data_IF_594187943344
#
_entry.id   IF_594187943344
#
_cell.length_a   1.000
_cell.length_b   1.000
_cell.length_c   1.000
_cell.angle_alpha   90.00
_cell.angle_beta   90.00
_cell.angle_gamma   90.00
#
_symmetry.space_group_name_H-M   'P 1'
#
loop_
_entity.id
_entity.type
_entity.pdbx_description
1 polymer ?
#
# COMPACT_ATOMS: atom_id res chain seq x y z
N UNK A 1 29.47 -18.02 -32.21
CA UNK A 1 29.17 -19.23 -31.52
C UNK A 1 27.31 -18.02 -31.73
N UNK A 2 26.25 -18.29 -32.05
CA UNK A 2 24.83 -17.28 -32.57
C UNK A 2 24.12 -17.68 -31.54
N UNK A 3 23.99 -17.34 -30.35
CA UNK A 3 22.73 -17.71 -29.52
C UNK A 3 21.46 -16.14 -29.39
N UNK A 4 20.17 -17.15 -30.43
CA UNK A 4 19.31 -16.68 -30.43
C UNK A 4 18.46 -15.06 -29.90
N UNK A 5 18.43 -14.54 -31.33
CA UNK A 5 17.16 -13.84 -31.25
C UNK A 5 15.61 -14.39 -30.65
N UNK A 6 15.77 -14.25 -28.66
CA UNK A 6 14.39 -13.87 -28.23
C UNK A 6 13.58 -13.06 -28.50
N UNK A 7 12.57 -13.13 -28.91
CA UNK A 7 11.42 -11.87 -29.00
C UNK A 7 11.18 -10.80 -27.99
N UNK A 8 11.97 -10.16 -28.01
CA UNK A 8 11.59 -8.92 -26.52
C UNK A 8 9.86 -8.97 -26.78
N UNK A 9 9.38 -8.76 -25.17
CA UNK A 9 7.66 -8.51 -25.10
C UNK A 9 7.72 -7.35 -25.23
N UNK A 10 6.34 -6.85 -26.24
CA UNK A 10 6.34 -5.35 -26.62
C UNK A 10 6.28 -4.61 -25.53
N UNK A 11 7.52 -3.13 -25.46
CA UNK A 11 7.56 -2.59 -24.31
C UNK A 11 6.47 -2.03 -24.19
N UNK A 12 5.45 -2.00 -23.34
CA UNK A 12 4.40 -1.36 -23.16
C UNK A 12 4.67 0.15 -22.66
N UNK A 13 5.19 1.11 -23.83
CA UNK A 13 5.47 2.05 -23.26
C UNK A 13 4.19 2.95 -23.11
N UNK A 14 3.82 2.75 -21.80
CA UNK A 14 2.42 3.56 -21.91
C UNK A 14 2.49 5.11 -21.83
N UNK A 15 2.59 5.33 -22.46
CA UNK A 15 2.55 7.37 -22.44
C UNK A 15 2.61 7.80 -21.21
N UNK A 16 3.43 8.87 -20.55
CA UNK A 16 3.21 9.11 -19.36
C UNK A 16 2.28 10.34 -19.51
N UNK A 17 1.09 10.24 -20.39
CA UNK A 17 -0.19 11.41 -20.09
C UNK A 17 0.33 12.11 -19.16
N UNK A 18 -0.77 13.14 -18.82
CA UNK A 18 -0.21 14.04 -17.52
C UNK A 18 -1.10 13.47 -16.38
N UNK A 19 -0.30 13.20 -15.10
CA UNK A 19 -1.13 11.99 -14.32
C UNK A 19 -1.79 12.75 -13.47
N UNK A 20 -2.69 13.92 -13.65
CA UNK A 20 -3.70 14.35 -13.35
C UNK A 20 -4.01 15.65 -14.11
N UNK A 21 -5.64 15.80 -14.20
CA UNK A 21 -6.20 16.78 -15.03
C UNK A 21 -5.96 18.36 -13.94
N UNK A 22 -6.23 17.79 -12.38
CA UNK A 22 -5.90 19.30 -11.93
C UNK A 22 -5.07 18.49 -10.20
N UNK A 23 -4.89 20.01 -9.68
CA UNK A 23 -4.10 19.06 -8.10
C UNK A 23 -4.59 20.60 -7.31
N UNK A 24 -5.03 20.04 -6.66
CA UNK A 24 -5.44 20.75 -5.40
C UNK A 24 -4.78 20.65 -4.12
N UNK A 25 -4.22 21.42 -3.27
CA UNK A 25 -3.88 21.40 -2.14
C UNK A 25 -4.79 21.86 -1.12
N UNK A 26 -5.06 20.96 -0.31
CA UNK A 26 -5.63 20.76 1.23
C UNK A 26 -5.12 21.06 1.63
N UNK A 27 -5.57 21.77 2.85
CA UNK A 27 -5.26 21.83 4.44
C UNK A 27 -4.91 20.52 5.28
N UNK A 28 -3.80 20.51 6.06
CA UNK A 28 -3.88 19.35 6.91
C UNK A 28 -4.09 20.13 8.53
N UNK A 29 -5.10 21.26 8.49
CA UNK A 29 -5.34 21.73 9.91
C UNK A 29 -6.34 20.46 10.79
N UNK A 30 -6.04 21.19 11.93
CA UNK A 30 -5.20 22.03 12.61
C UNK A 30 -3.70 21.68 12.69
N UNK A 31 -2.76 20.51 12.00
CA UNK A 31 -1.49 20.44 12.01
C UNK A 31 -1.37 21.59 10.52
N UNK A 32 -0.11 21.79 11.07
CA UNK A 32 0.38 22.35 9.91
C UNK A 32 0.98 21.46 8.51
N UNK A 33 0.75 21.91 7.69
CA UNK A 33 1.30 21.40 6.25
C UNK A 33 0.18 21.38 5.10
N UNK A 34 0.00 20.59 4.12
CA UNK A 34 -0.77 20.53 2.93
C UNK A 34 -0.80 19.11 2.50
N UNK A 35 -1.83 18.08 1.45
CA UNK A 35 -2.31 17.00 1.68
C UNK A 35 -2.58 17.54 -0.01
N UNK A 36 -1.65 17.62 -1.24
CA UNK A 36 -1.15 17.50 -2.59
C UNK A 36 -2.85 16.39 -3.20
N UNK A 37 -3.82 16.62 -3.59
CA UNK A 37 -4.38 15.84 -4.06
C UNK A 37 -4.87 15.96 -5.81
N UNK A 38 -4.29 14.92 -6.24
CA UNK A 38 -4.39 14.88 -7.80
C UNK A 38 -5.24 14.34 -8.29
N UNK A 39 -6.90 15.15 -8.70
CA UNK A 39 -7.63 14.60 -9.64
C UNK A 39 -7.54 14.17 -10.76
N UNK A 40 -7.58 13.01 -11.03
CA UNK A 40 -7.75 12.53 -12.29
C UNK A 40 -9.06 12.69 -13.20
N UNK A 41 -8.70 12.81 -14.80
CA UNK A 41 -10.14 12.62 -15.59
C UNK A 41 -11.07 12.15 -15.45
N UNK A 42 -12.29 12.08 -15.25
CA UNK A 42 -13.88 11.30 -14.98
C UNK A 42 -12.92 10.16 -15.54
N UNK A 43 -13.06 9.80 -16.72
CA UNK A 43 -12.75 8.55 -17.91
C UNK A 43 -11.76 7.87 -17.17
N UNK A 44 -10.30 8.30 -16.83
CA UNK A 44 -9.46 7.73 -16.07
C UNK A 44 -10.24 7.51 -14.90
N UNK A 45 -11.19 7.87 -13.88
CA UNK A 45 -11.36 7.31 -12.78
C UNK A 45 -12.35 6.16 -12.98
N UNK A 46 -12.94 6.30 -14.00
CA UNK A 46 -14.09 5.48 -14.59
C UNK A 46 -13.49 3.79 -14.48
N UNK A 47 -12.56 4.32 -15.67
CA UNK A 47 -11.98 3.17 -16.31
C UNK A 47 -11.09 2.38 -14.76
N UNK A 48 -10.72 3.25 -14.58
CA UNK A 48 -9.88 2.43 -13.02
C UNK A 48 -10.68 2.09 -11.68
N UNK A 49 -11.55 2.22 -11.70
CA UNK A 49 -12.47 1.59 -11.45
C UNK A 49 -13.22 0.44 -11.56
N UNK A 50 -13.35 0.29 -12.82
CA UNK A 50 -14.38 -0.93 -13.81
C UNK A 50 -12.95 -1.90 -14.03
N UNK A 51 -12.16 -1.44 -13.88
CA UNK A 51 -10.83 -2.73 -14.05
C UNK A 51 -10.67 -3.11 -12.53
N UNK A 52 -10.11 -2.85 -11.53
CA UNK A 52 -10.15 -2.69 -10.42
C UNK A 52 -11.14 -3.59 -9.55
N UNK A 53 -12.22 -3.69 -10.16
CA UNK A 53 -13.57 -4.03 -9.31
C UNK A 53 -13.24 -5.60 -9.44
N UNK A 54 -13.08 -6.17 -10.22
CA UNK A 54 -12.94 -7.60 -10.11
C UNK A 54 -11.74 -7.83 -9.50
N UNK A 55 -10.48 -7.40 -8.92
CA UNK A 55 -9.36 -7.44 -8.07
C UNK A 55 -9.48 -7.39 -6.95
N UNK A 56 -10.79 -6.34 -6.36
CA UNK A 56 -10.78 -5.75 -5.26
C UNK A 56 -11.02 -6.64 -4.04
N UNK A 57 -11.82 -7.90 -4.53
CA UNK A 57 -11.59 -8.98 -3.55
C UNK A 57 -10.25 -9.82 -2.93
N UNK A 58 -9.89 -9.68 -3.96
CA UNK A 58 -9.03 -11.03 -4.17
C UNK A 58 -7.61 -10.28 -3.08
N UNK A 59 -7.83 -8.49 -3.58
CA UNK A 59 -6.20 -8.52 -3.16
C UNK A 59 -6.47 -7.69 -1.76
N UNK A 60 -7.88 -7.61 -1.43
CA UNK A 60 -8.28 -7.47 -0.20
C UNK A 60 -7.65 -8.69 0.87
N UNK A 61 -8.49 -10.09 -0.12
CA UNK A 61 -8.37 -11.22 0.91
C UNK A 61 -6.87 -11.71 1.05
N UNK A 62 -6.23 -11.17 -0.11
CA UNK A 62 -4.45 -11.48 0.22
C UNK A 62 -3.73 -10.51 1.45
N UNK A 63 -3.82 -9.54 1.46
CA UNK A 63 -3.83 -8.37 2.96
C UNK A 63 -4.69 -9.29 3.97
N UNK A 64 -5.75 -9.51 4.07
CA UNK A 64 -6.28 -10.03 5.08
C UNK A 64 -5.92 -11.63 5.80
N UNK A 65 -5.80 -12.49 5.05
CA UNK A 65 -5.67 -13.84 5.01
C UNK A 65 -4.04 -14.69 4.82
N UNK A 66 -3.46 -13.53 3.60
CA UNK A 66 -2.54 -14.97 2.82
C UNK A 66 -0.73 -13.80 3.04
N UNK A 67 -0.97 -12.82 3.41
CA UNK A 67 -0.11 -12.27 3.56
C UNK A 67 0.71 -12.98 5.09
N UNK A 68 2.17 -12.94 5.05
CA UNK A 68 2.22 -13.42 6.85
C UNK A 68 2.78 -12.27 7.78
N UNK A 69 3.34 -11.32 7.16
CA UNK A 69 3.21 -10.47 8.03
C UNK A 69 2.64 -8.75 7.94
N UNK A 70 1.38 -8.85 7.66
CA UNK A 70 0.85 -7.61 7.21
C UNK A 70 -1.00 -8.00 7.51
N UNK A 71 -2.00 -7.60 8.62
CA UNK A 71 -2.75 -7.97 8.46
C UNK A 71 -3.24 -6.62 8.02
N UNK A 72 -4.34 -6.19 6.99
CA UNK A 72 -4.48 -4.92 6.58
C UNK A 72 -6.32 -4.20 7.48
N UNK A 73 -5.92 -3.15 7.91
CA UNK A 73 -7.23 -3.02 8.34
C UNK A 73 -8.12 -1.88 7.68
N UNK A 74 -7.72 -1.28 6.75
CA UNK A 74 -7.84 0.27 6.37
C UNK A 74 -8.38 -0.29 4.75
N UNK A 75 -9.23 0.39 4.06
CA UNK A 75 -10.16 0.11 3.05
C UNK A 75 -10.28 -1.10 2.23
N UNK A 76 -12.12 -0.43 2.37
CA UNK A 76 -12.80 -2.09 2.25
C UNK A 76 -13.27 -2.86 3.34
N UNK A 77 -13.23 -2.74 4.50
CA UNK A 77 -13.19 -3.05 5.64
C UNK A 77 -13.74 -2.67 6.78
N UNK A 78 -15.15 -3.08 6.63
CA UNK A 78 -16.18 -2.73 7.69
C UNK A 78 -15.96 -2.52 9.32
N UNK A 79 -15.67 -1.21 10.01
CA UNK A 79 -15.51 -1.59 11.42
C UNK A 79 -13.76 -1.75 10.93
N UNK A 80 -12.75 -1.39 10.50
CA UNK A 80 -11.64 -1.88 10.15
C UNK A 80 -10.54 -1.04 11.39
N UNK A 81 -10.90 0.03 11.90
CA UNK A 81 -10.28 0.99 13.12
C UNK A 81 -10.32 0.69 14.02
N UNK A 82 -11.59 0.28 14.25
CA UNK A 82 -12.25 -0.47 15.61
C UNK A 82 -11.45 -1.87 16.23
N UNK A 83 -11.59 -2.80 14.76
CA UNK A 83 -10.85 -4.25 14.70
C UNK A 83 -9.30 -4.00 14.84
N UNK A 84 -8.53 -3.18 14.13
CA UNK A 84 -7.40 -2.94 14.59
C UNK A 84 -6.76 -2.30 16.19
N UNK A 85 -7.84 -1.48 16.96
CA UNK A 85 -7.65 -1.14 18.06
C UNK A 85 -7.83 -2.20 18.80
N UNK A 86 -8.93 -2.77 19.17
CA UNK A 86 -9.40 -4.25 19.83
C UNK A 86 -8.19 -5.11 19.55
N UNK A 87 -7.62 -5.47 18.34
CA UNK A 87 -6.28 -6.31 18.29
C UNK A 87 -5.00 -5.93 19.08
N UNK A 88 -4.66 -5.06 18.57
CA UNK A 88 -3.61 -4.03 19.60
C UNK A 88 -3.60 -4.03 21.31
N UNK A 89 -4.54 -3.62 21.65
CA UNK A 89 -5.38 -4.44 22.87
C UNK A 89 -5.37 -5.81 23.06
N UNK A 90 -5.93 -6.88 22.41
CA UNK A 90 -5.92 -7.82 22.88
C UNK A 90 -4.20 -8.86 22.73
N UNK A 91 -3.74 -7.97 21.60
CA UNK A 91 -2.31 -8.56 21.69
C UNK A 91 -1.62 -8.25 22.90
N UNK A 92 -1.41 -7.25 23.39
CA UNK A 92 -0.92 -6.32 24.66
C UNK A 92 -1.45 -7.10 25.91
N UNK A 93 -2.56 -7.48 26.22
CA UNK A 93 -2.94 -8.47 26.98
C UNK A 93 -2.68 -9.77 27.48
N UNK A 94 -1.95 -10.42 26.32
CA UNK A 94 -2.12 -11.80 25.55
C UNK A 94 -0.24 -11.73 26.41
N UNK A 95 0.31 -10.92 26.49
CA UNK A 95 1.61 -10.63 26.43
C UNK A 95 1.67 -9.56 27.84
N UNK A 96 1.24 -10.02 29.14
CA UNK A 96 1.35 -8.62 30.26
C UNK A 96 3.38 -8.28 30.10
N UNK A 97 3.29 -7.66 30.87
CA UNK A 97 4.86 -6.70 30.93
C UNK A 97 5.05 -6.90 32.58
N UNK A 98 6.33 -7.82 32.04
CA UNK A 98 7.01 -8.10 33.18
C UNK A 98 8.30 -7.30 33.12
N UNK A 99 8.53 -7.06 34.12
CA UNK A 99 9.75 -5.70 34.59
C UNK A 99 10.71 -6.45 34.56
N UNK A 100 11.06 -7.80 34.76
CA UNK A 100 12.07 -8.48 34.90
C UNK A 100 12.64 -9.20 33.14
N UNK A 101 11.63 -8.99 32.67
CA UNK A 101 12.23 -10.03 30.95
C UNK A 101 13.00 -9.21 30.21
N UNK A 102 13.71 -9.99 29.38
CA UNK A 102 15.06 -9.29 28.60
C UNK A 102 14.42 -9.06 27.59
N UNK A 103 13.57 -9.76 27.27
CA UNK A 103 12.67 -8.97 25.83
C UNK A 103 11.25 -8.72 25.66
N UNK A 104 11.09 -7.34 26.41
CA UNK A 104 9.48 -6.84 25.96
C UNK A 104 9.11 -7.00 25.35
N UNK A 105 7.78 -7.96 25.48
CA UNK A 105 6.91 -7.49 23.92
C UNK A 105 5.83 -5.34 24.01
N UNK A 106 5.94 -5.18 22.87
CA UNK A 106 5.81 -3.86 22.75
C UNK A 106 4.74 -3.65 20.84
N UNK A 107 4.70 -3.13 21.76
CA UNK A 107 3.75 -2.49 20.23
C UNK A 107 4.79 -0.56 19.62
N UNK A 108 5.34 -1.33 17.89
CA UNK A 108 5.56 0.29 17.54
C UNK A 108 4.58 0.82 16.90
N UNK A 109 4.03 2.32 16.49
CA UNK A 109 3.85 2.70 15.78
C UNK A 109 4.70 3.53 14.66
N UNK A 110 4.26 3.11 13.80
CA UNK A 110 5.14 3.62 12.14
C UNK A 110 4.50 4.70 11.27
N UNK A 111 4.58 5.67 11.02
CA UNK A 111 4.13 6.37 10.13
C UNK A 111 5.16 6.75 9.36
N UNK A 112 4.61 6.87 7.90
CA UNK A 112 5.09 6.82 6.26
C UNK A 112 5.05 8.46 5.93
N UNK A 113 6.09 9.10 6.11
CA UNK A 113 6.02 10.64 5.36
C UNK A 113 5.72 10.48 3.99
N UNK A 114 4.81 11.13 3.61
CA UNK A 114 4.47 11.88 2.21
C UNK A 114 4.29 10.34 1.61
N UNK A 115 3.70 9.25 2.16
CA UNK A 115 3.57 7.94 1.11
C UNK A 115 3.11 7.61 0.14
N UNK A 116 1.86 8.42 -0.32
CA UNK A 116 1.22 8.66 -1.07
C UNK A 116 2.06 8.74 -2.66
N UNK A 117 3.08 10.23 -2.22
CA UNK A 117 4.30 10.67 -3.41
C UNK A 117 5.78 9.83 -3.40
N UNK A 118 5.79 9.87 -2.12
CA UNK A 118 7.15 8.73 -2.14
C UNK A 118 7.26 7.10 -2.28
N UNK A 119 5.79 6.39 -2.43
CA UNK A 119 5.74 4.96 -3.07
C UNK A 119 6.46 4.92 -4.31
N UNK A 120 7.31 3.93 -4.60
CA UNK A 120 7.76 3.57 -5.61
C UNK A 120 6.55 2.54 -6.69
N UNK A 121 5.83 3.48 -7.89
CA UNK A 121 5.15 2.75 -8.66
C UNK A 121 5.66 1.34 -9.21
N UNK A 122 7.04 1.16 -9.48
CA UNK A 122 7.94 0.12 -10.25
C UNK A 122 7.67 -1.46 -8.52
N UNK A 123 7.73 -0.85 -7.49
CA UNK A 123 7.85 -1.45 -6.06
C UNK A 123 6.35 -2.27 -6.40
N UNK A 124 5.40 -1.44 -6.47
CA UNK A 124 3.54 -2.20 -6.42
C UNK A 124 3.55 -3.02 -7.42
N UNK A 125 4.24 -2.78 -8.68
CA UNK A 125 3.75 -3.61 -9.95
C UNK A 125 4.81 -4.61 -9.56
N UNK A 126 6.17 -4.80 -9.17
CA UNK A 126 6.98 -5.93 -8.76
C UNK A 126 6.36 -7.02 -7.99
N UNK A 127 5.70 -6.02 -6.43
CA UNK A 127 5.12 -6.91 -5.72
C UNK A 127 3.83 -7.57 -6.26
N UNK A 128 2.73 -7.24 -7.00
CA UNK A 128 2.27 -7.67 -8.03
C UNK A 128 2.44 -8.50 -8.55
N UNK A 129 3.31 -8.47 -9.43
CA UNK A 129 4.14 -9.44 -10.64
C UNK A 129 5.36 -10.80 -9.42
N UNK A 130 5.15 -10.81 -8.25
CA UNK A 130 6.04 -11.61 -7.53
C UNK A 130 7.47 -11.48 -7.42
N UNK A 131 7.75 -10.57 -7.94
CA UNK A 131 9.35 -10.04 -7.84
C UNK A 131 10.06 -9.40 -7.26
N UNK A 132 9.22 -8.96 -6.58
CA UNK A 132 10.00 -8.32 -5.47
C UNK A 132 10.78 -9.14 -3.96
N UNK A 133 11.73 -8.51 -4.05
CA UNK A 133 13.03 -9.50 -3.04
C UNK A 133 12.45 -8.10 -1.79
N UNK A 134 13.52 -8.74 -0.80
CA UNK A 134 14.00 -7.87 0.43
C UNK A 134 15.00 -7.07 0.02
N UNK A 135 15.21 -6.90 -1.03
CA UNK A 135 16.84 -6.02 -1.10
C UNK A 135 15.93 -4.94 -1.80
N UNK A 136 14.92 -4.45 -2.26
CA UNK A 136 14.40 -3.78 -2.79
C UNK A 136 13.97 -1.82 -1.83
N UNK A 137 14.60 -2.25 -0.51
CA UNK A 137 14.49 -1.17 0.31
C UNK A 137 15.58 -0.44 0.61
N UNK A 138 16.83 -0.73 -0.01
CA UNK A 138 18.08 -0.49 0.14
C UNK A 138 18.65 0.90 -1.10
#
# INVERSE_FOLDING_TARGET
PPHTNQPTPPRLRYPVGPRAKSLLALSKAPKLGNRPIAVGDLFRQVAGKVLLKPEAAAIGRFFQTDARNVLQFAVGIPGGAEKMAHLAHLLLDAHPPDESDADPYGVLTLDLSNAFNEVSRQLIQDVLNGQASRDYAM
#
